data_IF_603139552199
#
_entry.id   IF_603139552199
#
_cell.length_a   1.000
_cell.length_b   1.000
_cell.length_c   1.000
_cell.angle_alpha   90.00
_cell.angle_beta   90.00
_cell.angle_gamma   90.00
#
_symmetry.space_group_name_H-M   'P 1'
#
loop_
_entity.id
_entity.type
_entity.pdbx_description
1 polymer ?
#
# COMPACT_ATOMS: atom_id res chain seq x y z
N UNK A 1 2.90 46.91 9.35
CA UNK A 1 3.64 45.60 8.74
C UNK A 1 3.01 44.39 9.24
N UNK A 2 2.70 44.09 10.19
CA UNK A 2 1.98 43.35 10.96
C UNK A 2 2.43 41.72 11.21
N UNK A 3 3.78 41.74 11.90
CA UNK A 3 4.31 40.26 11.66
C UNK A 3 4.04 39.12 12.17
N UNK A 4 2.78 38.69 12.87
CA UNK A 4 2.14 38.00 13.76
C UNK A 4 1.31 37.21 13.01
N UNK A 5 1.68 36.56 11.96
CA UNK A 5 1.32 35.95 10.54
C UNK A 5 2.19 34.33 10.78
N UNK A 6 3.44 34.34 11.01
CA UNK A 6 4.53 33.84 10.96
C UNK A 6 5.05 32.61 12.19
N UNK A 7 3.93 32.76 12.99
CA UNK A 7 4.05 32.09 14.43
C UNK A 7 2.64 30.93 14.85
N UNK A 8 1.87 30.89 13.49
CA UNK A 8 0.86 30.12 14.04
C UNK A 8 1.58 28.66 13.82
N UNK A 9 1.68 28.11 15.10
CA UNK A 9 1.94 27.02 15.48
C UNK A 9 2.61 25.75 14.60
N UNK A 10 3.75 26.08 14.79
CA UNK A 10 5.06 24.60 14.53
C UNK A 10 4.79 23.90 15.72
N UNK A 11 3.49 23.24 16.21
CA UNK A 11 3.11 22.73 17.77
C UNK A 11 2.03 21.91 17.42
N UNK A 12 1.42 21.64 16.23
CA UNK A 12 0.60 20.57 16.58
C UNK A 12 0.84 19.86 15.02
N UNK A 13 1.04 18.56 15.60
CA UNK A 13 1.12 17.83 14.34
C UNK A 13 0.00 17.69 13.70
N UNK A 14 -0.34 18.53 12.33
CA UNK A 14 -1.41 18.13 11.57
C UNK A 14 -2.04 17.01 11.63
N UNK A 15 -3.19 16.43 11.57
CA UNK A 15 -3.79 14.56 11.06
C UNK A 15 -2.85 14.13 10.13
N UNK A 16 -2.92 15.16 9.02
CA UNK A 16 -2.28 14.62 7.90
C UNK A 16 -1.26 13.79 8.01
N UNK A 17 -0.23 14.25 9.38
CA UNK A 17 1.10 13.84 9.41
C UNK A 17 1.12 12.41 9.96
N UNK A 18 0.09 12.12 10.79
CA UNK A 18 0.20 10.55 11.37
C UNK A 18 -0.64 9.71 10.20
N UNK A 19 -1.34 10.18 8.82
CA UNK A 19 -2.14 8.87 7.65
C UNK A 19 -0.93 9.23 6.86
N UNK A 20 0.25 10.31 6.69
CA UNK A 20 1.12 10.36 5.73
C UNK A 20 2.45 8.80 6.20
N UNK A 21 2.97 8.95 7.39
CA UNK A 21 3.27 7.87 8.28
C UNK A 21 2.52 6.86 8.11
N UNK A 22 1.46 6.67 8.71
CA UNK A 22 0.46 5.10 8.54
C UNK A 22 0.84 4.83 7.21
N UNK A 23 0.38 5.33 5.71
CA UNK A 23 0.76 5.16 4.48
C UNK A 23 2.10 5.19 3.78
N UNK A 24 3.18 5.12 4.89
CA UNK A 24 4.12 4.72 4.36
C UNK A 24 4.42 2.91 4.75
N UNK A 25 3.23 2.66 5.14
CA UNK A 25 3.29 1.17 5.39
C UNK A 25 2.19 -0.19 4.25
N UNK A 26 1.70 0.96 3.70
CA UNK A 26 0.26 0.38 2.61
C UNK A 26 0.83 0.51 1.47
N UNK A 27 0.35 -0.40 0.79
CA UNK A 27 0.68 -0.32 -1.00
C UNK A 27 -0.14 -0.90 -1.50
N UNK A 28 -0.61 0.13 -2.65
CA UNK A 28 -2.29 -0.07 -2.78
C UNK A 28 -1.98 -0.56 -4.51
N UNK A 29 -2.82 -1.85 -5.18
CA UNK A 29 -2.59 -2.87 -5.86
C UNK A 29 -4.13 -2.09 -7.23
N UNK A 30 -4.04 -1.95 -8.09
CA UNK A 30 -5.38 -1.55 -8.74
C UNK A 30 -5.16 -3.01 -9.57
N UNK A 31 -6.39 -2.89 -10.58
CA UNK A 31 -6.60 -4.16 -11.23
C UNK A 31 -6.02 -5.45 -10.91
N UNK A 32 -6.12 -5.96 -9.88
CA UNK A 32 -5.59 -7.31 -9.60
C UNK A 32 -7.08 -8.13 -10.29
N UNK A 33 -6.96 -8.74 -10.80
CA UNK A 33 -8.14 -9.92 -11.39
C UNK A 33 -8.04 -11.32 -10.09
N UNK A 34 -9.25 -10.69 -9.35
CA UNK A 34 -9.45 -12.45 -8.51
C UNK A 34 -10.08 -12.81 -8.65
N UNK A 35 -10.54 -14.52 -8.67
CA UNK A 35 -11.22 -15.25 -9.11
C UNK A 35 -11.95 -15.80 -7.56
N UNK A 36 -13.29 -16.42 -7.59
CA UNK A 36 -14.02 -16.41 -6.58
C UNK A 36 -13.17 -17.71 -5.96
N UNK A 37 -12.78 -17.89 -4.50
CA UNK A 37 -12.19 -18.61 -3.83
C UNK A 37 -10.41 -18.70 -3.60
N UNK A 38 -9.60 -17.67 -4.19
CA UNK A 38 -8.22 -17.35 -4.43
C UNK A 38 -7.94 -16.94 -2.93
N UNK A 39 -6.49 -17.47 -2.79
CA UNK A 39 -5.73 -16.93 -1.65
C UNK A 39 -5.48 -15.70 -2.14
N UNK A 40 -5.72 -14.76 -2.03
CA UNK A 40 -5.35 -13.01 -1.86
C UNK A 40 -3.65 -12.88 -1.32
N UNK A 41 -3.11 -13.02 -0.46
CA UNK A 41 -1.50 -12.89 0.50
C UNK A 41 -1.01 -14.11 -0.66
N UNK A 42 -1.55 -15.35 -1.13
CA UNK A 42 -0.37 -16.40 -2.44
C UNK A 42 -0.60 -15.77 -3.56
N UNK A 43 -1.32 -14.51 -3.90
CA UNK A 43 -1.30 -14.04 -5.26
C UNK A 43 -0.48 -12.80 -5.28
N UNK A 44 -0.26 -12.02 -4.39
CA UNK A 44 0.39 -11.01 -4.05
C UNK A 44 1.88 -11.32 -3.58
N UNK A 45 1.80 -12.43 -2.75
CA UNK A 45 3.34 -13.09 -2.85
C UNK A 45 4.08 -13.62 -3.75
N UNK A 46 3.35 -14.16 -4.86
CA UNK A 46 3.58 -14.57 -6.02
C UNK A 46 4.03 -12.74 -7.00
N UNK A 47 3.51 -12.09 -7.25
CA UNK A 47 3.82 -10.96 -7.51
C UNK A 47 4.70 -10.32 -6.85
N UNK A 48 4.91 -10.12 -5.87
CA UNK A 48 5.79 -9.38 -5.31
C UNK A 48 7.16 -10.31 -5.20
N UNK A 49 7.34 -11.89 -4.97
CA UNK A 49 8.28 -12.11 -5.52
C UNK A 49 9.19 -11.83 -6.38
N UNK A 50 8.27 -11.82 -7.72
CA UNK A 50 8.73 -12.07 -9.23
C UNK A 50 9.09 -10.43 -9.27
N UNK A 51 8.45 -9.18 -8.28
CA UNK A 51 8.96 -8.04 -8.53
C UNK A 51 9.98 -7.64 -7.93
N UNK A 52 10.62 -8.79 -6.69
CA UNK A 52 11.62 -8.21 -5.37
C UNK A 52 12.58 -9.16 -5.57
N UNK A 53 12.30 -10.24 -5.99
CA UNK A 53 13.48 -11.29 -5.93
C UNK A 53 13.84 -11.63 -4.96
N UNK A 54 12.70 -11.69 -3.78
CA UNK A 54 13.25 -12.25 -2.39
C UNK A 54 12.14 -13.42 -2.28
N UNK A 55 12.76 -14.23 -1.66
CA UNK A 55 12.13 -15.36 -0.79
C UNK A 55 10.63 -15.80 -0.15
N UNK A 56 9.53 -16.23 -0.83
CA UNK A 56 8.70 -16.46 -0.74
C UNK A 56 8.30 -16.47 1.06
N UNK A 57 9.01 -17.30 1.38
CA UNK A 57 9.22 -16.63 3.33
C UNK A 57 9.31 -16.05 4.04
N UNK A 58 9.96 -15.01 3.40
CA UNK A 58 10.70 -13.87 3.57
C UNK A 58 9.15 -12.80 3.53
N UNK A 59 8.47 -13.05 2.25
CA UNK A 59 7.38 -12.14 1.97
C UNK A 59 6.53 -12.51 2.50
N UNK A 60 5.87 -13.43 3.11
CA UNK A 60 4.91 -13.80 3.96
C UNK A 60 4.97 -13.38 5.13
N UNK A 61 5.87 -13.74 5.67
CA UNK A 61 6.62 -12.97 7.10
C UNK A 61 6.55 -11.32 7.33
N UNK A 62 6.59 -11.03 5.88
CA UNK A 62 6.74 -9.40 5.67
C UNK A 62 5.50 -8.74 5.72
N UNK A 63 4.32 -9.10 5.67
CA UNK A 63 3.24 -9.35 4.85
C UNK A 63 2.33 -9.35 6.33
N UNK A 64 1.56 -8.20 6.82
CA UNK A 64 0.81 -8.27 8.02
C UNK A 64 -0.88 -8.48 8.09
N UNK A 65 -1.28 -7.37 6.98
CA UNK A 65 -2.88 -7.65 6.58
C UNK A 65 -2.46 -7.05 4.86
N UNK A 66 -3.42 -8.20 4.67
CA UNK A 66 -3.95 -7.80 3.10
C UNK A 66 -5.54 -8.35 3.21
N UNK A 67 -5.93 -6.90 2.19
CA UNK A 67 -7.52 -6.65 2.21
C UNK A 67 -7.73 -6.54 1.29
N UNK A 68 -8.92 -6.33 0.30
CA UNK A 68 -9.48 -6.17 -0.68
C UNK A 68 -10.42 -4.96 -0.36
N UNK A 69 -10.78 -3.69 -1.26
CA UNK A 69 -11.25 -2.74 -0.61
C UNK A 69 -12.90 -2.99 -1.62
N UNK A 70 -13.81 -3.19 -0.80
CA UNK A 70 -15.25 -3.92 -1.49
C UNK A 70 -15.73 -2.51 -1.31
N UNK A 71 -16.22 -1.78 -2.67
CA UNK A 71 -17.06 -1.00 -3.13
C UNK A 71 -18.81 -2.19 -3.60
N UNK A 72 -19.69 -0.94 -3.49
CA UNK A 72 -20.56 -1.08 -3.85
C UNK A 72 -20.46 -1.22 -5.38
N UNK A 73 -19.53 -0.14 -6.05
CA UNK A 73 -19.62 0.04 -7.45
C UNK A 73 -19.17 -0.94 -7.74
N UNK A 74 -17.81 -1.62 -7.18
CA UNK A 74 -17.24 -2.73 -7.82
C UNK A 74 -17.67 -3.85 -7.85
N UNK A 75 -18.86 -4.13 -7.31
CA UNK A 75 -19.57 -5.62 -7.07
C UNK A 75 -20.46 -5.44 -8.01
N UNK A 76 -21.45 -3.79 -8.09
CA UNK A 76 -22.38 -3.77 -8.96
C UNK A 76 -22.00 -3.96 -10.79
N UNK A 77 -20.97 -3.17 -11.29
CA UNK A 77 -19.78 -3.08 -12.50
C UNK A 77 -19.04 -4.03 -12.76
N UNK A 78 -18.83 -5.38 -12.32
CA UNK A 78 -17.68 -6.43 -12.42
C UNK A 78 -15.76 -6.06 -12.46
N UNK A 79 -16.15 -5.01 -11.57
CA UNK A 79 -14.74 -4.34 -11.67
C UNK A 79 -13.69 -4.90 -11.24
N UNK A 80 -12.06 -5.15 -11.42
CA UNK A 80 -11.24 -5.19 -10.55
C UNK A 80 -10.33 -4.29 -9.62
N UNK A 81 -10.58 -5.20 -8.68
CA UNK A 81 -10.80 -5.04 -7.35
C UNK A 81 -9.52 -3.87 -6.82
N UNK A 82 -9.39 -3.05 -5.80
CA UNK A 82 -8.50 -2.82 -5.37
C UNK A 82 -8.00 -3.92 -3.72
N UNK A 83 -6.46 -3.91 -3.93
CA UNK A 83 -5.85 -4.85 -2.93
C UNK A 83 -5.23 -3.90 -2.57
N UNK A 84 -5.22 -3.75 -1.09
CA UNK A 84 -4.08 -3.23 0.00
C UNK A 84 -3.69 -3.97 0.84
N UNK A 85 -2.60 -3.95 1.00
CA UNK A 85 -1.08 -4.64 1.44
C UNK A 85 -0.69 -3.99 2.16
N UNK A 86 -0.56 -4.37 3.95
CA UNK A 86 -0.04 -3.51 4.79
C UNK A 86 1.17 -4.43 5.23
N UNK A 87 2.55 -3.80 5.25
CA UNK A 87 3.67 -4.43 5.28
C UNK A 87 4.28 -4.30 6.89
N UNK A 88 5.03 -4.95 7.58
CA UNK A 88 5.77 -4.69 8.73
C UNK A 88 6.97 -4.20 8.21
N UNK A 89 8.18 -3.66 7.32
CA UNK A 89 8.59 -3.15 6.76
C UNK A 89 8.43 -1.60 6.03
N UNK A 90 8.91 -0.41 6.12
CA UNK A 90 8.32 0.83 4.74
C UNK A 90 9.51 0.30 3.62
N UNK A 91 10.75 -0.36 4.36
CA UNK A 91 11.52 -0.46 3.39
C UNK A 91 11.33 -1.05 2.34
N UNK A 92 10.04 -2.04 2.20
CA UNK A 92 9.71 -2.81 1.20
C UNK A 92 8.89 -2.09 0.25
N UNK A 93 8.33 -1.46 1.07
CA UNK A 93 7.46 -0.34 0.07
C UNK A 93 8.07 0.28 -1.00
N UNK A 94 9.21 1.08 -0.54
CA UNK A 94 10.30 1.92 -0.82
C UNK A 94 11.02 0.95 -2.21
N UNK A 95 11.28 -0.14 -1.80
CA UNK A 95 11.61 -1.12 -2.71
C UNK A 95 11.10 -1.37 -4.39
N UNK A 96 9.65 -1.64 -3.87
CA UNK A 96 8.49 -1.89 -4.61
C UNK A 96 8.54 -0.63 -5.57
N UNK A 97 8.80 0.57 -5.32
CA UNK A 97 8.37 1.92 -5.99
C UNK A 97 9.67 2.16 -6.85
N UNK A 98 10.89 2.04 -6.42
CA UNK A 98 11.94 2.07 -6.86
C UNK A 98 12.22 0.98 -8.24
N UNK A 99 11.53 -0.05 -8.03
CA UNK A 99 11.46 -0.98 -9.45
C UNK A 99 10.66 -0.62 -10.24
N UNK A 100 9.50 -0.28 -9.97
CA UNK A 100 8.68 0.91 -10.60
C UNK A 100 8.83 2.03 -11.28
N UNK A 101 9.57 2.77 -10.66
CA UNK A 101 10.52 3.69 -11.69
C UNK A 101 11.63 3.27 -12.85
N UNK A 102 12.20 1.98 -12.61
CA UNK A 102 13.32 1.67 -13.05
C UNK A 102 12.35 0.76 -14.66
N UNK A 103 11.36 0.46 -14.90
CA UNK A 103 10.63 -0.30 -15.54
C UNK A 103 10.15 0.57 -17.15
N UNK A 104 10.35 2.07 -16.50
CA UNK A 104 9.42 2.97 -17.34
C UNK A 104 10.72 4.33 -17.52
#
# INVERSE_FOLDING_TARGET
IDTRLSEVEKGRSCPLGWEIERSEFYLRFQNVKEEKGENLPEIMTEILVESLEITEEKMMDGMDEVFCVYTRYSARNNLPREVHIKFTKKTTKTRYYKWQERKY
#
